data_IF_140709096453
#
_entry.id   IF_140709096453
#
_cell.length_a   1.000
_cell.length_b   1.000
_cell.length_c   1.000
_cell.angle_alpha   90.00
_cell.angle_beta   90.00
_cell.angle_gamma   90.00
#
_symmetry.space_group_name_H-M   'P 1'
#
loop_
_entity.id
_entity.type
_entity.pdbx_description
1 polymer ?
#
# COMPACT_ATOMS: atom_id res chain seq x y z
N UNK A 1 19.96 -0.11 -30.22
CA UNK A 1 18.31 0.21 -30.23
C UNK A 1 18.08 0.28 -28.72
N UNK A 2 18.35 1.49 -27.93
CA UNK A 2 17.75 1.82 -27.10
C UNK A 2 16.28 1.98 -27.11
N UNK A 3 15.77 1.09 -26.66
CA UNK A 3 14.08 1.61 -25.98
C UNK A 3 14.46 2.25 -25.04
N UNK A 4 14.34 3.41 -24.80
CA UNK A 4 13.87 3.92 -23.58
C UNK A 4 13.32 3.07 -22.74
N UNK A 5 12.92 2.66 -21.70
CA UNK A 5 12.35 1.60 -20.51
C UNK A 5 11.25 3.36 -20.33
N UNK A 6 10.33 3.17 -19.94
CA UNK A 6 9.31 4.36 -19.93
C UNK A 6 9.55 4.56 -18.04
N UNK A 7 9.37 5.59 -17.66
CA UNK A 7 9.35 6.29 -16.13
C UNK A 7 8.53 5.17 -15.22
N UNK A 8 9.13 4.94 -13.93
CA UNK A 8 7.92 4.15 -12.93
C UNK A 8 6.19 4.68 -13.12
N UNK A 9 6.37 6.08 -12.94
CA UNK A 9 4.92 7.18 -13.35
C UNK A 9 3.86 6.77 -14.27
N UNK A 10 4.98 6.99 -15.76
CA UNK A 10 4.67 7.14 -16.64
C UNK A 10 3.87 5.89 -17.02
N UNK A 11 4.48 4.44 -16.79
CA UNK A 11 4.01 3.14 -16.90
C UNK A 11 2.78 2.88 -16.33
N UNK A 12 3.17 3.64 -14.96
CA UNK A 12 1.84 3.15 -13.61
C UNK A 12 0.64 4.35 -14.02
N UNK A 13 0.20 5.30 -14.64
CA UNK A 13 -0.48 5.89 -15.23
C UNK A 13 -1.54 5.31 -16.64
N UNK A 14 -0.75 4.14 -17.05
CA UNK A 14 -1.06 3.36 -18.37
C UNK A 14 -2.12 2.57 -17.67
N UNK A 15 -1.60 1.62 -16.63
CA UNK A 15 -2.77 0.88 -16.69
C UNK A 15 -4.09 0.76 -16.58
N UNK A 16 -4.64 -0.49 -16.81
CA UNK A 16 -6.41 -0.06 -16.77
C UNK A 16 -6.80 -0.19 -15.20
N UNK A 17 -7.88 0.00 -15.19
CA UNK A 17 -8.86 -0.37 -13.88
C UNK A 17 -8.76 -1.45 -13.08
N UNK A 18 -8.44 -2.56 -13.41
CA UNK A 18 -8.12 -3.87 -13.18
C UNK A 18 -6.45 -4.38 -12.60
N UNK A 19 -5.48 -3.53 -13.23
CA UNK A 19 -4.41 -3.67 -12.98
C UNK A 19 -3.87 -2.37 -12.08
N UNK A 20 -4.84 -1.34 -11.92
CA UNK A 20 -4.29 -0.72 -10.96
C UNK A 20 -4.95 -0.72 -9.93
N UNK A 21 -6.29 -1.69 -9.42
CA UNK A 21 -6.94 -2.15 -8.66
C UNK A 21 -5.74 -3.36 -7.83
N UNK A 22 -5.17 -4.36 -8.69
CA UNK A 22 -4.40 -5.28 -8.04
C UNK A 22 -2.61 -4.94 -7.73
N UNK A 23 -2.61 -3.67 -8.36
CA UNK A 23 -1.01 -3.15 -7.76
C UNK A 23 -1.49 -2.35 -6.46
N UNK A 24 -2.10 -1.69 -6.05
CA UNK A 24 -2.76 -0.90 -4.64
C UNK A 24 -3.07 -2.11 -3.80
N UNK A 25 -4.17 -3.20 -3.79
CA UNK A 25 -4.01 -4.12 -3.51
C UNK A 25 -2.64 -4.55 -2.71
N UNK A 26 -2.04 -5.16 -3.67
CA UNK A 26 -0.68 -5.56 -3.37
C UNK A 26 -0.12 -5.03 -2.37
N UNK A 27 0.44 -2.99 -2.65
CA UNK A 27 0.88 -2.11 -1.60
C UNK A 27 -0.24 -2.13 -0.29
N UNK A 28 -0.99 -2.57 -0.21
CA UNK A 28 -2.16 -2.56 1.08
C UNK A 28 -1.78 -3.72 1.88
N UNK A 29 -1.55 -4.96 1.22
CA UNK A 29 -0.96 -5.87 1.77
C UNK A 29 0.37 -5.47 2.43
N UNK A 30 1.06 -4.92 2.00
CA UNK A 30 2.51 -4.27 2.69
C UNK A 30 2.30 -3.01 3.77
N UNK A 31 1.59 -2.73 3.54
CA UNK A 31 1.19 -1.88 4.64
C UNK A 31 0.70 -2.44 6.16
N UNK A 32 -0.16 -3.51 5.40
CA UNK A 32 -0.99 -4.18 6.38
C UNK A 32 -0.29 -4.57 8.21
N UNK A 33 1.09 -4.37 8.37
CA UNK A 33 1.78 -4.74 9.27
C UNK A 33 2.05 -3.37 10.26
N UNK A 34 1.98 -2.63 9.94
CA UNK A 34 2.23 -0.98 10.23
C UNK A 34 0.88 -0.77 10.81
N UNK A 35 -0.38 -1.10 10.16
CA UNK A 35 -1.62 -1.07 11.36
C UNK A 35 -1.39 -1.75 12.38
N UNK A 36 -1.28 -3.24 12.02
CA UNK A 36 -1.54 -4.27 13.20
C UNK A 36 -0.36 -3.96 14.18
N UNK A 37 0.45 -3.18 13.84
CA UNK A 37 1.74 -3.12 15.12
C UNK A 37 1.04 -2.27 16.12
N UNK A 38 0.47 -0.92 15.24
CA UNK A 38 0.14 0.22 16.47
C UNK A 38 -0.88 -0.63 17.21
N UNK A 39 -1.86 -1.74 16.25
CA UNK A 39 -2.93 -1.72 17.16
C UNK A 39 -3.15 -2.81 18.10
N UNK A 40 -1.40 -3.68 17.86
CA UNK A 40 -1.20 -4.43 19.33
C UNK A 40 -0.66 -3.13 20.37
N UNK A 41 0.01 -2.44 19.45
CA UNK A 41 1.31 -1.31 21.24
C UNK A 41 -0.37 -0.53 21.68
N UNK A 42 -1.16 -0.07 20.86
CA UNK A 42 -1.84 0.80 21.94
C UNK A 42 -3.15 0.13 22.57
N UNK A 43 -3.57 -1.23 21.85
CA UNK A 43 -4.98 -1.40 22.25
C UNK A 43 -5.86 -0.81 21.04
N UNK A 44 -5.95 -0.37 20.26
CA UNK A 44 -7.18 0.13 19.68
C UNK A 44 -6.86 -0.18 18.40
N UNK A 45 -7.82 0.15 17.65
CA UNK A 45 -7.88 -0.43 16.30
C UNK A 45 -8.45 -2.17 16.18
N UNK A 46 -9.05 -2.53 14.35
CA UNK A 46 -9.24 -3.65 14.21
C UNK A 46 -8.48 -4.44 13.31
N UNK A 47 -6.99 -4.79 13.29
CA UNK A 47 -6.80 -5.48 12.11
C UNK A 47 -7.37 -6.47 11.53
N UNK A 48 -8.21 -7.38 12.23
CA UNK A 48 -9.13 -8.45 11.11
C UNK A 48 -9.77 -7.50 10.41
N UNK A 49 -10.52 -6.57 11.12
CA UNK A 49 -11.82 -6.11 10.16
C UNK A 49 -10.85 -5.20 9.01
N UNK A 50 -9.74 -4.75 9.30
CA UNK A 50 -8.90 -4.13 8.38
C UNK A 50 -8.63 -5.53 6.75
N UNK A 51 -8.23 -6.40 7.30
CA UNK A 51 -7.40 -7.44 6.10
C UNK A 51 -8.89 -8.59 6.04
N UNK A 52 -10.00 -8.46 6.48
CA UNK A 52 -11.39 -8.84 5.78
C UNK A 52 -11.59 -7.65 4.73
N UNK A 53 -11.44 -6.66 4.71
CA UNK A 53 -11.82 -5.41 3.39
C UNK A 53 -11.12 -5.93 2.37
N UNK A 54 -9.67 -5.82 2.76
CA UNK A 54 -8.51 -6.02 1.68
C UNK A 54 -8.71 -8.04 0.72
N UNK A 55 -9.50 -8.89 1.62
CA UNK A 55 -9.64 -9.93 1.15
C UNK A 55 -10.85 -9.57 0.69
N UNK A 56 -11.72 -9.15 0.89
CA UNK A 56 -12.64 -8.87 -0.79
C UNK A 56 -12.55 -7.99 -1.42
N UNK A 57 -10.93 -7.17 -1.33
CA UNK A 57 -10.59 -6.79 -2.75
C UNK A 57 -10.26 -8.02 -3.52
N UNK A 58 -9.37 -8.68 -3.17
CA UNK A 58 -8.86 -9.90 -3.60
C UNK A 58 -10.00 -10.59 -4.01
N UNK A 59 -10.86 -11.09 -3.60
CA UNK A 59 -12.01 -11.80 -3.95
C UNK A 59 -12.68 -11.22 -5.38
N UNK A 60 -12.69 -9.83 -5.28
CA UNK A 60 -13.32 -9.34 -5.99
C UNK A 60 -12.62 -9.56 -7.95
N UNK A 61 -11.22 -9.10 -7.52
CA UNK A 61 -10.38 -9.19 -8.92
C UNK A 61 -9.74 -10.73 -9.40
N UNK A 62 -10.12 -11.92 -8.31
CA UNK A 62 -10.38 -13.01 -8.55
C UNK A 62 -11.76 -14.02 -9.05
N UNK A 63 -12.40 -12.82 -8.36
CA UNK A 63 -14.41 -13.62 -8.73
C UNK A 63 -15.21 -13.11 -9.66
N UNK A 64 -15.13 -13.60 -10.77
CA UNK A 64 -15.88 -12.79 -11.98
C UNK A 64 -17.29 -12.87 -11.78
N UNK A 65 -17.55 -10.96 -11.33
CA UNK A 65 -19.04 -10.87 -10.90
C UNK A 65 -19.54 -11.09 -9.47
N UNK A 66 -18.30 -11.25 -8.55
CA UNK A 66 -18.65 -11.12 -7.15
C UNK A 66 -19.50 -10.01 -6.98
N UNK A 67 -20.08 -9.54 -6.08
CA UNK A 67 -21.30 -8.80 -5.41
C UNK A 67 -20.98 -8.26 -4.02
N UNK A 68 -19.43 -7.29 -4.00
CA UNK A 68 -19.66 -6.71 -2.68
C UNK A 68 -20.33 -5.07 -2.86
N UNK A 69 -20.30 -5.16 -1.11
CA UNK A 69 -21.07 -4.02 -1.12
C UNK A 69 -19.88 -2.81 -0.61
N UNK A 70 -19.43 -2.45 -1.96
CA UNK A 70 -17.98 -1.37 -1.41
C UNK A 70 -18.30 -0.40 -0.88
N UNK A 71 -19.46 0.18 -0.70
CA UNK A 71 -20.14 1.79 0.11
C UNK A 71 -20.17 1.08 1.68
N UNK A 72 -20.55 -0.52 2.05
CA UNK A 72 -20.44 -0.40 3.05
C UNK A 72 -19.44 -0.68 3.57
N UNK A 73 -18.49 -1.41 3.13
CA UNK A 73 -17.31 -1.53 3.45
C UNK A 73 -16.18 -0.44 3.60
N UNK A 74 -16.68 0.85 3.20
CA UNK A 74 -16.23 2.10 3.06
C UNK A 74 -16.57 2.96 4.14
N UNK A 75 -17.51 2.60 4.89
CA UNK A 75 -18.25 3.33 6.06
C UNK A 75 -17.30 2.39 7.23
N UNK A 76 -17.22 0.77 7.18
CA UNK A 76 -16.14 -0.30 8.03
C UNK A 76 -15.19 1.16 8.21
N UNK A 77 -14.70 0.98 6.83
CA UNK A 77 -12.90 1.10 6.95
C UNK A 77 -13.11 2.94 7.76
N UNK A 78 -13.38 3.61 7.50
CA UNK A 78 -13.66 5.02 8.36
C UNK A 78 -13.56 4.64 9.87
N UNK A 79 -14.41 3.30 10.52
CA UNK A 79 -14.31 3.35 11.84
C UNK A 79 -13.38 2.44 12.45
N UNK A 80 -12.35 2.40 11.47
CA UNK A 80 -10.63 2.04 11.89
C UNK A 80 -9.73 3.03 11.83
N UNK A 81 -9.90 3.90 11.50
CA UNK A 81 -8.80 5.25 11.56
C UNK A 81 -8.53 5.09 13.26
N UNK A 82 -7.10 5.67 13.59
CA UNK A 82 -6.60 5.87 14.59
C UNK A 82 -7.13 7.29 15.25
N UNK A 83 -7.59 7.03 16.42
CA UNK A 83 -8.14 8.22 17.15
C UNK A 83 -7.59 9.63 17.28
N UNK A 84 -8.54 10.16 17.07
CA UNK A 84 -8.39 11.85 16.80
C UNK A 84 -7.76 12.38 17.79
N UNK A 85 -6.40 12.93 17.55
CA UNK A 85 -5.59 13.85 18.38
C UNK A 85 -4.11 12.49 18.39
N UNK A 86 -4.62 11.42 18.13
CA UNK A 86 -3.01 10.31 18.23
C UNK A 86 -2.16 11.03 17.12
N UNK A 87 -1.44 11.89 17.64
CA UNK A 87 -0.17 12.23 16.64
C UNK A 87 0.98 11.18 16.54
N UNK A 88 1.00 10.33 17.14
CA UNK A 88 2.12 9.56 17.13
C UNK A 88 2.37 8.71 15.88
N UNK A 89 3.70 8.47 15.51
CA UNK A 89 4.25 7.98 14.60
C UNK A 89 3.41 6.98 13.99
N UNK A 90 3.20 5.82 14.47
CA UNK A 90 2.50 4.71 14.48
C UNK A 90 1.07 5.05 13.91
N UNK A 91 0.64 6.32 15.22
CA UNK A 91 -1.10 6.12 14.17
C UNK A 91 -1.00 6.84 12.77
N UNK A 92 -0.16 7.33 12.63
CA UNK A 92 0.56 7.79 11.13
C UNK A 92 0.15 6.83 10.27
N UNK A 93 1.36 5.85 10.27
CA UNK A 93 0.92 5.04 9.29
C UNK A 93 0.25 3.78 9.72
N UNK A 94 -0.31 3.63 10.54
CA UNK A 94 -1.83 3.27 10.59
C UNK A 94 -3.23 3.66 9.77
N UNK A 95 -2.95 4.79 9.74
CA UNK A 95 -3.94 5.89 9.08
C UNK A 95 -3.96 6.26 7.38
N UNK A 96 -2.47 6.04 7.05
CA UNK A 96 -2.03 5.73 5.58
C UNK A 96 -2.28 4.48 5.23
N UNK A 97 -2.27 3.13 6.37
CA UNK A 97 -2.60 2.03 5.87
C UNK A 97 -4.08 1.99 5.23
N UNK A 98 -5.21 2.71 6.24
CA UNK A 98 -6.66 2.74 6.03
C UNK A 98 -6.60 3.70 4.72
N UNK A 99 -6.09 4.60 5.00
CA UNK A 99 -6.22 5.52 3.11
C UNK A 99 -5.90 5.01 1.67
N UNK A 100 -4.81 4.36 1.83
CA UNK A 100 -4.54 3.24 1.00
C UNK A 100 -5.82 2.54 0.57
N UNK A 101 -6.17 1.64 1.34
CA UNK A 101 -7.07 0.97 1.60
C UNK A 101 -8.84 1.76 0.69
N UNK A 102 -8.63 3.11 1.31
CA UNK A 102 -10.33 3.55 0.96
C UNK A 102 -10.10 3.94 -0.46
N UNK A 103 -8.61 4.14 -0.99
CA UNK A 103 -8.28 4.59 -2.34
C UNK A 103 -8.23 3.41 -3.49
N UNK A 104 -8.19 2.03 -2.54
CA UNK A 104 -8.67 1.26 -3.51
C UNK A 104 -10.60 1.15 -3.64
N UNK A 105 -10.79 1.08 -2.81
CA UNK A 105 -12.29 1.20 -2.68
C UNK A 105 -13.14 2.29 -3.42
N UNK A 106 -12.30 3.54 -3.45
CA UNK A 106 -12.77 4.23 -4.19
C UNK A 106 -12.68 3.93 -5.89
N UNK A 107 -11.52 3.51 -6.12
CA UNK A 107 -11.20 3.45 -7.28
C UNK A 107 -11.91 2.16 -8.02
N UNK A 108 -12.99 1.26 -7.36
CA UNK A 108 -13.58 0.10 -7.43
C UNK A 108 -15.18 1.28 -7.73
N UNK A 109 -15.40 2.20 -7.23
CA UNK A 109 -16.47 2.71 -8.04
C UNK A 109 -16.53 3.62 -8.75
N UNK A 110 -15.22 3.60 -9.22
CA UNK A 110 -14.82 4.44 -10.87
C UNK A 110 -14.73 6.02 -10.64
N UNK A 111 -14.25 5.90 -9.23
CA UNK A 111 -13.57 7.29 -8.54
C UNK A 111 -11.55 7.27 -8.54
N UNK A 112 -11.44 8.27 -8.95
CA UNK A 112 -9.65 8.48 -9.14
C UNK A 112 -9.10 7.66 -9.69
N UNK A 113 -8.86 8.51 -10.70
CA UNK A 113 -7.96 7.66 -11.80
C UNK A 113 -6.04 8.35 -11.39
N UNK A 114 -5.83 8.79 -10.63
CA UNK A 114 -4.83 8.80 -10.27
C UNK A 114 -4.27 8.23 -8.49
N UNK A 115 -5.41 7.23 -8.10
CA UNK A 115 -5.13 6.74 -7.15
C UNK A 115 -4.15 5.68 -6.73
N UNK A 116 -3.69 5.06 -8.09
CA UNK A 116 -2.63 4.05 -7.76
C UNK A 116 -0.88 4.82 -8.27
N UNK A 117 -1.42 5.73 -8.33
CA UNK A 117 0.32 6.89 -8.03
C UNK A 117 0.38 7.59 -6.68
N UNK A 118 -0.97 8.02 -5.96
CA UNK A 118 -1.07 8.37 -4.57
C UNK A 118 -1.04 6.75 -3.47
N UNK A 119 -1.19 6.16 -3.70
CA UNK A 119 -0.80 4.62 -2.96
C UNK A 119 0.97 4.66 -2.94
N UNK A 120 1.08 4.64 -4.44
CA UNK A 120 2.89 4.70 -4.35
C UNK A 120 3.53 5.27 -3.69
N UNK A 121 3.00 6.63 -3.49
CA UNK A 121 3.52 7.51 -3.26
C UNK A 121 3.15 7.80 -1.17
N UNK A 122 2.41 7.59 -1.18
CA UNK A 122 2.16 7.11 0.58
C UNK A 122 3.06 6.34 1.05
N UNK A 123 3.17 4.35 0.32
CA UNK A 123 4.12 3.87 0.66
C UNK A 123 5.25 4.43 1.31
N UNK A 124 6.26 5.34 -0.43
CA UNK A 124 7.47 5.57 -0.36
C UNK A 124 7.12 7.20 0.67
N UNK A 125 6.01 7.70 0.97
CA UNK A 125 6.61 8.78 2.01
C UNK A 125 6.33 8.34 3.64
N UNK A 126 5.95 6.65 3.60
CA UNK A 126 6.38 6.25 5.05
C UNK A 126 7.44 5.99 5.41
N UNK A 127 8.04 5.71 4.22
CA UNK A 127 9.62 4.59 4.42
C UNK A 127 10.51 6.50 4.60
N UNK A 128 10.27 7.17 3.62
CA UNK A 128 11.03 8.72 3.76
C UNK A 128 11.00 9.12 5.38
N UNK A 129 9.36 9.01 6.39
CA UNK A 129 9.73 9.39 7.50
C UNK A 129 10.11 8.64 8.52
N UNK A 130 10.34 7.66 8.01
CA UNK A 130 10.81 6.45 9.07
C UNK A 130 12.23 6.27 9.05
N UNK A 131 12.86 6.71 7.99
CA UNK A 131 14.49 7.22 7.92
C UNK A 131 14.39 9.35 8.47
N UNK A 132 13.97 9.52 8.65
CA UNK A 132 13.90 10.83 9.36
C UNK A 132 13.72 10.57 11.06
N UNK A 133 12.86 9.87 10.80
CA UNK A 133 13.03 9.58 12.72
C UNK A 133 14.08 8.70 13.25
N UNK A 134 14.47 7.50 12.74
CA UNK A 134 15.64 6.76 12.73
C UNK A 134 16.94 7.28 12.90
N UNK A 135 17.13 8.25 11.25
CA UNK A 135 18.56 8.27 11.52
C UNK A 135 18.56 10.34 12.40
N UNK A 136 17.43 10.97 12.71
CA UNK A 136 17.41 11.89 13.31
C UNK A 136 17.84 13.05 12.77
N UNK A 137 17.72 12.98 11.35
CA UNK A 137 18.38 14.04 10.41
C UNK A 137 16.97 14.92 10.16
N UNK A 138 17.29 16.27 10.22
CA UNK A 138 15.58 17.38 10.81
C UNK A 138 16.50 18.00 9.27
N UNK A 139 17.72 18.52 9.04
CA UNK A 139 17.48 18.89 7.78
C UNK A 139 17.57 18.30 6.28
N UNK A 140 16.15 18.87 5.80
CA UNK A 140 15.63 18.60 3.76
C UNK A 140 16.66 17.90 3.20
N UNK A 141 17.67 18.86 2.98
CA UNK A 141 18.74 18.75 1.57
C UNK A 141 19.62 17.11 2.28
N UNK A 142 20.01 17.02 3.61
CA UNK A 142 20.60 16.14 3.91
C UNK A 142 19.64 15.08 4.06
N UNK A 143 18.49 14.87 4.53
CA UNK A 143 17.26 13.45 4.65
C UNK A 143 17.16 13.25 3.15
N UNK A 144 17.23 14.37 2.06
CA UNK A 144 16.83 13.67 0.66
C UNK A 144 17.98 13.10 0.10
N UNK A 145 19.40 13.12 0.60
CA UNK A 145 20.39 12.28 0.29
C UNK A 145 20.71 11.28 0.91
N UNK A 146 20.30 10.93 1.87
CA UNK A 146 19.97 9.94 3.23
C UNK A 146 18.85 9.10 2.72
N UNK A 147 17.47 9.28 2.19
CA UNK A 147 16.84 8.55 1.75
C UNK A 147 16.97 7.96 0.58
N UNK A 148 18.09 8.72 -0.16
CA UNK A 148 17.72 8.19 -1.15
C UNK A 148 19.08 6.43 -1.45
N UNK A 149 19.92 7.49 -0.38
CA UNK A 149 21.02 6.08 -0.42
C UNK A 149 20.31 5.11 0.53
N UNK A 150 19.54 5.04 1.21
CA UNK A 150 18.80 3.94 2.51
C UNK A 150 18.65 2.60 2.37
N UNK A 151 19.28 1.74 2.65
CA UNK A 151 18.82 0.48 1.78
C UNK A 151 16.67 0.11 1.44
N UNK A 152 16.29 0.83 2.74
CA UNK A 152 14.65 0.59 3.23
C UNK A 152 13.90 1.10 2.15
N UNK A 153 14.73 2.39 1.58
CA UNK A 153 14.49 3.14 0.30
C UNK A 153 14.42 2.45 -0.97
N UNK A 154 15.36 1.93 -1.53
CA UNK A 154 15.88 0.77 -2.16
C UNK A 154 14.94 -0.18 -2.57
N UNK A 155 14.90 -1.50 -1.36
CA UNK A 155 13.60 -2.37 -1.07
C UNK A 155 12.11 -1.80 -1.60
N UNK A 156 11.95 -0.17 -1.00
CA UNK A 156 10.23 0.07 -1.07
C UNK A 156 10.64 0.25 -3.27
N UNK A 157 11.29 0.92 -3.45
CA UNK A 157 11.70 0.61 -5.15
C UNK A 157 11.17 -0.29 -5.77
N UNK A 158 12.37 -1.62 -5.31
CA UNK A 158 12.29 -2.84 -5.92
C UNK A 158 10.81 -3.58 -5.73
N UNK A 159 10.48 -3.18 -4.57
CA UNK A 159 9.54 -3.87 -4.28
C UNK A 159 8.14 -3.28 -5.53
N UNK A 160 8.03 -2.28 -5.38
CA UNK A 160 7.09 -1.54 -6.00
C UNK A 160 7.19 -1.76 -7.88
N UNK A 161 8.54 -2.03 -8.27
CA UNK A 161 8.74 -2.01 -9.48
C UNK A 161 8.63 -3.20 -10.08
N UNK A 162 8.27 -4.61 -9.14
CA UNK A 162 8.42 -5.51 -8.98
C UNK A 162 6.99 -5.98 -9.25
N UNK A 163 5.96 -4.89 -8.31
CA UNK A 163 4.75 -5.17 -8.28
C UNK A 163 4.13 -4.35 -9.55
N UNK A 164 4.67 -3.56 -10.28
CA UNK A 164 4.23 -3.13 -11.74
C UNK A 164 4.29 -3.70 -12.48
N UNK A 165 5.94 -4.59 -12.66
CA UNK A 165 6.19 -5.45 -13.30
C UNK A 165 4.99 -6.75 -13.63
N UNK A 166 4.61 -6.94 -12.32
CA UNK A 166 3.69 -8.53 -12.37
C UNK A 166 2.14 -7.89 -12.66
N UNK A 167 1.73 -6.95 -12.88
CA UNK A 167 0.79 -5.94 -13.18
C UNK A 167 0.50 -5.80 -14.49
N UNK A 168 1.35 -5.27 -15.39
CA UNK A 168 1.63 -5.09 -16.36
C UNK A 168 1.68 -6.36 -17.11
N UNK A 169 1.92 -7.64 -16.52
CA UNK A 169 1.66 -8.99 -17.16
C UNK A 169 0.19 -9.62 -17.78
N UNK A 170 0.22 -10.78 -17.80
CA UNK A 170 -0.90 -11.05 -17.14
C UNK A 170 -1.60 -11.69 -16.67
N UNK A 171 -2.59 -11.13 -16.28
CA UNK A 171 -3.41 -11.15 -14.61
C UNK A 171 -4.54 -12.68 -14.42
N UNK A 172 -4.46 -13.94 -14.70
CA UNK A 172 -5.23 -14.60 -13.92
C UNK A 172 -5.24 -15.03 -13.10
N UNK A 173 -5.97 -15.93 -12.46
CA UNK A 173 -6.39 -16.64 -11.08
C UNK A 173 -4.66 -16.70 -10.31
N UNK A 174 -3.68 -17.45 -11.01
CA UNK A 174 -2.63 -17.84 -10.10
C UNK A 174 -1.69 -16.53 -10.47
N UNK A 175 -1.22 -15.55 -11.22
CA UNK A 175 -0.59 -14.43 -11.48
C UNK A 175 -1.63 -13.30 -10.25
N UNK A 176 -2.57 -13.40 -10.15
CA UNK A 176 -3.50 -12.73 -8.82
C UNK A 176 -2.83 -13.16 -7.33
N UNK A 177 -2.68 -14.72 -7.10
CA UNK A 177 -2.21 -15.80 -6.13
C UNK A 177 -0.86 -15.32 -5.68
N UNK A 178 0.15 -15.02 -7.01
CA UNK A 178 0.95 -14.90 -6.61
C UNK A 178 1.36 -12.98 -6.48
N UNK A 179 0.50 -12.33 -6.86
CA UNK A 179 0.78 -11.09 -6.54
C UNK A 179 0.44 -10.62 -5.27
N UNK A 180 -0.65 -11.24 -4.56
CA UNK A 180 -0.97 -11.18 -3.59
C UNK A 180 -0.06 -11.93 -2.01
N UNK A 181 1.03 -12.94 -2.84
CA UNK A 181 1.75 -13.65 -2.20
C UNK A 181 2.81 -12.27 -1.58
N UNK A 182 3.48 -11.62 -3.20
CA UNK A 182 4.47 -10.93 -3.24
C UNK A 182 4.09 -9.69 -2.23
N UNK A 183 2.75 -9.06 -2.63
CA UNK A 183 2.15 -8.41 -1.46
C UNK A 183 2.79 -8.54 0.06
N UNK A 184 1.85 -9.36 0.68
CA UNK A 184 2.53 -9.63 1.94
C UNK A 184 3.85 -9.90 1.96
N UNK A 185 4.64 -9.81 1.51
CA UNK A 185 6.34 -9.34 1.69
C UNK A 185 6.66 -10.47 2.66
N UNK A 186 6.22 -11.60 3.13
CA UNK A 186 6.86 -12.43 4.30
C UNK A 186 6.16 -11.93 5.62
N UNK A 187 5.37 -11.34 5.32
CA UNK A 187 5.21 -10.44 6.80
C UNK A 187 5.54 -8.97 7.09
N UNK A 188 6.75 -8.42 6.73
CA UNK A 188 7.22 -7.55 6.34
C UNK A 188 6.68 -6.61 5.59
N UNK A 189 7.09 -4.87 6.23
CA UNK A 189 6.14 -4.35 5.95
C UNK A 189 7.06 -2.84 4.86
N UNK A 190 6.47 -2.33 4.44
CA UNK A 190 7.81 -0.97 3.68
C UNK A 190 8.43 -0.26 4.97
N UNK A 191 8.09 -0.28 5.85
CA UNK A 191 8.99 0.06 7.03
C UNK A 191 10.27 -1.28 7.64
N UNK A 192 9.96 -2.12 6.67
CA UNK A 192 10.86 -3.06 7.43
C UNK A 192 10.52 -3.78 8.69
N UNK A 193 9.27 -3.72 9.15
CA UNK A 193 9.02 -3.95 10.39
C UNK A 193 7.65 -5.53 10.11
N UNK A 194 7.76 -6.06 11.39
CA UNK A 194 6.78 -7.36 11.24
C UNK A 194 6.40 -7.58 12.88
N UNK A 195 5.39 -8.53 12.80
CA UNK A 195 4.65 -8.83 13.94
C UNK A 195 5.31 -10.09 14.68
N UNK A 196 5.99 -10.82 13.70
CA UNK A 196 6.78 -12.08 14.34
C UNK A 196 7.62 -12.46 14.69
#
# INVERSE_FOLDING_TARGET
MSSTSQGFHQRLRQLDQRRCLAFMAALCERLMPNYALYAEQTGEGDTHALRNILDLVWEHLLVKGAKIDFERQADKLAELEPPVGDDSFGARRALETVVALSAVLDTLRGESPDAALEVSLASRSGVRAFIELTEGEDDDARLAVLVREHPLMADEHDFQDTVLEAVEGELDRDALKRLRRLGRNEGVSNLGLTLD
#
